data_IF_258015779709
#
_entry.id   IF_258015779709
#
_cell.length_a   1.000
_cell.length_b   1.000
_cell.length_c   1.000
_cell.angle_alpha   90.00
_cell.angle_beta   90.00
_cell.angle_gamma   90.00
#
_symmetry.space_group_name_H-M   'P 1'
#
loop_
_entity.id
_entity.type
_entity.pdbx_description
1 polymer ?
#
# COMPACT_ATOMS: atom_id res chain seq x y z
N UNK A 1 -41.11 -43.25 -17.92
CA UNK A 1 -40.14 -41.72 -17.73
C UNK A 1 -39.14 -42.27 -17.03
N UNK A 2 -37.94 -41.85 -17.46
CA UNK A 2 -36.68 -41.58 -17.11
C UNK A 2 -36.01 -41.30 -16.37
N UNK A 3 -35.76 -41.34 -15.03
CA UNK A 3 -34.69 -40.24 -14.26
C UNK A 3 -33.64 -40.44 -14.32
N UNK A 4 -32.57 -39.45 -15.16
CA UNK A 4 -31.36 -39.18 -14.79
C UNK A 4 -30.82 -38.69 -13.56
N UNK A 5 -29.85 -39.71 -13.35
CA UNK A 5 -29.22 -38.91 -11.89
C UNK A 5 -27.81 -38.59 -12.67
N UNK A 6 -27.39 -37.53 -12.28
CA UNK A 6 -25.77 -36.37 -12.67
C UNK A 6 -25.00 -36.87 -11.08
N UNK A 7 -24.25 -37.75 -11.46
CA UNK A 7 -23.33 -37.88 -10.45
C UNK A 7 -21.93 -36.87 -10.70
N UNK A 8 -22.46 -35.90 -9.96
CA UNK A 8 -21.02 -34.58 -10.07
C UNK A 8 -20.32 -35.02 -9.09
N UNK A 9 -18.87 -36.11 -9.58
CA UNK A 9 -17.95 -35.87 -9.07
C UNK A 9 -17.07 -34.62 -8.74
N UNK A 10 -16.84 -33.92 -7.85
CA UNK A 10 -16.03 -33.32 -7.23
C UNK A 10 -14.75 -33.41 -7.42
N UNK A 11 -14.00 -33.09 -8.30
CA UNK A 11 -12.63 -33.26 -8.31
C UNK A 11 -12.00 -32.24 -7.64
N UNK A 12 -11.80 -32.70 -5.94
CA UNK A 12 -10.77 -32.52 -5.36
C UNK A 12 -9.44 -31.67 -5.73
N UNK A 13 -9.01 -30.67 -6.85
CA UNK A 13 -8.12 -30.00 -7.31
C UNK A 13 -7.32 -29.80 -6.14
N UNK A 14 -6.13 -30.89 -5.44
CA UNK A 14 -5.30 -30.20 -4.19
C UNK A 14 -4.46 -29.29 -4.72
N UNK A 15 -4.79 -27.88 -4.21
CA UNK A 15 -3.94 -27.00 -3.64
C UNK A 15 -2.65 -27.43 -3.93
N UNK A 16 -1.46 -27.90 -4.49
CA UNK A 16 -0.32 -27.48 -3.77
C UNK A 16 0.10 -27.03 -2.92
N UNK A 17 0.02 -26.23 -2.04
CA UNK A 17 0.72 -25.36 -1.31
C UNK A 17 1.90 -25.26 -1.33
N UNK A 18 2.60 -24.64 -2.35
CA UNK A 18 3.46 -24.43 -2.74
C UNK A 18 4.15 -23.18 -1.90
N UNK A 19 4.90 -23.76 -0.55
CA UNK A 19 5.54 -23.03 0.77
C UNK A 19 6.85 -22.18 0.13
N UNK A 20 6.61 -20.86 -0.58
CA UNK A 20 7.79 -20.20 -0.88
C UNK A 20 8.27 -19.36 0.87
N UNK A 21 9.57 -19.52 0.12
CA UNK A 21 10.57 -19.04 1.66
C UNK A 21 11.69 -18.04 0.87
N UNK A 22 12.41 -17.19 1.33
CA UNK A 22 13.13 -16.15 1.07
C UNK A 22 14.42 -16.76 0.42
N UNK A 23 14.82 -18.10 1.06
CA UNK A 23 15.56 -18.96 0.63
C UNK A 23 15.48 -19.52 -1.53
N UNK A 24 14.25 -19.67 -1.35
CA UNK A 24 13.98 -19.87 -3.23
C UNK A 24 14.30 -18.66 -3.96
N UNK A 25 15.00 -17.59 -3.79
CA UNK A 25 15.26 -16.29 -4.36
C UNK A 25 16.58 -15.92 -4.12
N UNK A 26 17.60 -15.21 -5.42
CA UNK A 26 18.94 -15.08 -5.10
C UNK A 26 19.44 -14.27 -3.94
N UNK A 27 20.63 -14.83 -3.74
CA UNK A 27 21.33 -14.07 -2.66
C UNK A 27 21.41 -12.46 -2.90
N UNK A 28 21.24 -11.90 -1.65
CA UNK A 28 20.72 -9.61 -2.23
C UNK A 28 19.33 -9.85 -2.76
N UNK A 29 18.83 -10.45 -2.71
CA UNK A 29 17.24 -10.61 -3.33
C UNK A 29 16.68 -9.30 -1.99
N UNK A 30 16.23 -8.02 -2.46
CA UNK A 30 15.15 -7.53 -1.28
C UNK A 30 14.19 -7.52 -2.09
N UNK A 31 13.35 -7.52 -0.34
CA UNK A 31 11.79 -7.51 -0.20
C UNK A 31 11.44 -5.91 0.93
N UNK A 32 10.75 -5.32 -0.17
CA UNK A 32 10.02 -3.95 0.05
C UNK A 32 8.33 -3.74 0.51
N UNK A 33 8.36 -2.71 1.02
CA UNK A 33 7.08 -2.15 0.58
C UNK A 33 7.19 -0.76 0.13
N UNK A 34 5.76 0.05 -0.33
CA UNK A 34 5.88 0.97 -1.22
C UNK A 34 5.08 1.79 -0.59
N UNK A 35 5.17 3.29 -0.84
CA UNK A 35 3.99 4.28 -0.42
C UNK A 35 3.91 5.41 -1.53
N UNK A 36 3.16 6.18 -1.58
CA UNK A 36 2.92 7.85 -2.27
C UNK A 36 2.47 8.60 -1.08
N UNK A 37 3.33 9.82 -1.43
CA UNK A 37 3.13 11.29 -0.63
C UNK A 37 1.74 11.52 -0.01
N UNK A 38 1.26 11.39 -1.16
CA UNK A 38 -0.55 11.86 -1.33
C UNK A 38 -1.68 11.05 -0.23
N UNK A 39 -1.16 9.41 -1.11
CA UNK A 39 -2.03 8.32 -0.20
C UNK A 39 -1.47 7.92 1.60
N UNK A 40 -0.33 8.58 1.60
CA UNK A 40 0.07 8.07 2.86
C UNK A 40 0.39 8.72 4.08
N UNK A 41 0.86 9.95 4.02
CA UNK A 41 1.37 11.54 4.26
C UNK A 41 0.23 11.93 5.49
N UNK A 42 -1.16 12.55 5.08
CA UNK A 42 -2.02 13.47 5.24
C UNK A 42 -1.40 14.69 5.78
N UNK A 43 -1.60 15.72 6.45
CA UNK A 43 -0.97 16.75 7.21
C UNK A 43 -1.26 17.79 6.08
N UNK A 44 -1.99 18.22 5.27
CA UNK A 44 -2.36 18.35 4.35
C UNK A 44 -1.92 19.96 3.91
N UNK A 45 -2.16 21.06 4.87
CA UNK A 45 -1.73 22.36 4.96
C UNK A 45 -0.96 22.51 6.66
N UNK A 46 -0.12 21.46 6.96
CA UNK A 46 0.94 21.96 8.16
C UNK A 46 2.18 21.81 7.30
N UNK A 47 3.12 22.68 8.36
CA UNK A 47 4.47 23.01 7.92
C UNK A 47 4.51 23.58 6.96
N UNK A 48 3.85 24.72 6.54
CA UNK A 48 4.23 25.34 4.80
C UNK A 48 3.39 24.33 3.70
N UNK A 49 3.46 23.28 3.83
CA UNK A 49 2.75 22.78 2.22
C UNK A 49 1.92 23.36 1.68
N UNK A 50 1.97 23.42 0.16
CA UNK A 50 0.61 24.11 -0.20
C UNK A 50 -0.25 22.96 -0.56
N UNK A 51 -1.03 23.27 -1.62
CA UNK A 51 -2.35 22.61 -2.23
C UNK A 51 -1.42 21.68 -3.79
N UNK A 52 -1.61 21.04 -3.37
CA UNK A 52 -0.98 20.02 -4.95
C UNK A 52 -2.32 19.78 -6.03
N UNK A 53 -2.57 19.16 -7.14
CA UNK A 53 -3.37 19.06 -7.91
C UNK A 53 -4.49 18.13 -7.41
N UNK A 54 -3.78 17.62 -6.10
CA UNK A 54 -4.57 16.18 -6.13
C UNK A 54 -5.71 16.63 -4.95
N UNK A 55 -5.01 17.41 -4.11
CA UNK A 55 -5.67 18.64 -3.10
C UNK A 55 -7.11 18.99 -3.64
N UNK A 56 -6.70 19.98 -4.68
CA UNK A 56 -7.52 20.99 -5.40
C UNK A 56 -8.69 19.62 -6.08
N UNK A 57 -8.33 18.61 -6.72
CA UNK A 57 -9.29 18.32 -7.74
C UNK A 57 -10.37 17.68 -6.02
N UNK A 58 -10.21 16.68 -5.28
CA UNK A 58 -11.14 16.06 -4.52
C UNK A 58 -11.55 16.79 -3.78
N UNK A 59 -10.85 18.07 -3.43
CA UNK A 59 -11.69 19.97 -2.53
C UNK A 59 -12.79 19.92 -3.32
N UNK A 60 -12.41 20.16 -4.57
CA UNK A 60 -13.34 20.93 -5.95
C UNK A 60 -14.71 19.95 -6.01
N UNK A 61 -14.77 18.70 -5.49
CA UNK A 61 -15.45 18.29 -5.44
C UNK A 61 -16.19 17.50 -4.49
N UNK A 62 -15.83 17.93 -3.65
CA UNK A 62 -15.78 17.35 -2.64
C UNK A 62 -16.12 15.95 -2.13
N UNK A 63 -15.06 15.67 -2.52
CA UNK A 63 -14.77 13.62 -2.46
C UNK A 63 -13.78 13.19 -1.27
N UNK A 64 -13.96 12.38 -1.12
CA UNK A 64 -12.72 11.74 -0.05
C UNK A 64 -11.65 12.24 -0.55
N UNK A 65 -10.67 12.92 0.23
CA UNK A 65 -9.03 13.56 0.31
C UNK A 65 -8.21 13.19 1.22
N UNK A 66 -7.05 13.55 0.94
CA UNK A 66 -5.76 13.08 1.20
C UNK A 66 -5.15 13.78 2.79
N UNK A 67 -6.22 14.34 3.41
CA UNK A 67 -6.49 15.50 4.39
C UNK A 67 -5.51 14.89 6.25
N UNK A 68 -5.93 13.93 6.10
CA UNK A 68 -5.72 12.98 6.75
C UNK A 68 -5.08 11.55 6.62
N UNK A 69 -5.25 11.04 5.37
CA UNK A 69 -5.04 9.66 4.84
C UNK A 69 -4.30 8.31 6.17
N UNK A 70 -3.29 8.25 6.07
CA UNK A 70 -2.65 7.04 7.05
C UNK A 70 -2.01 7.83 8.19
N UNK A 71 -2.10 9.30 8.09
CA UNK A 71 -1.48 10.39 9.46
C UNK A 71 0.24 9.90 9.56
N UNK A 72 0.37 9.48 8.37
CA UNK A 72 1.98 9.18 7.96
C UNK A 72 3.23 10.31 8.39
N UNK A 73 2.34 11.41 8.17
CA UNK A 73 3.86 12.45 8.50
C UNK A 73 4.02 12.66 10.01
N UNK A 74 2.86 12.34 10.98
CA UNK A 74 3.17 12.11 12.04
C UNK A 74 3.65 10.97 12.67
N UNK A 75 3.53 9.65 12.01
CA UNK A 75 3.64 8.43 12.59
C UNK A 75 4.76 7.86 11.81
N UNK A 76 5.46 8.51 11.39
CA UNK A 76 6.32 7.68 10.15
C UNK A 76 7.08 6.62 10.88
N UNK A 77 7.54 7.01 12.14
CA UNK A 77 8.55 6.15 12.76
C UNK A 77 7.78 5.18 12.95
N UNK A 78 6.55 4.85 13.19
CA UNK A 78 5.47 3.50 14.14
C UNK A 78 5.77 2.98 12.88
N UNK A 79 5.89 3.58 11.83
CA UNK A 79 5.41 2.50 10.31
C UNK A 79 6.86 2.29 9.52
N UNK A 80 8.20 3.06 9.78
CA UNK A 80 9.61 2.10 10.27
C UNK A 80 9.57 1.00 10.92
N UNK A 81 9.30 1.36 12.19
CA UNK A 81 9.48 0.24 13.10
C UNK A 81 8.66 -0.71 12.48
N UNK A 82 7.34 -1.02 12.10
CA UNK A 82 6.51 -1.71 11.57
C UNK A 82 6.99 -2.43 10.32
N UNK A 83 8.20 -2.25 9.63
CA UNK A 83 8.52 -2.73 8.49
C UNK A 83 9.60 -3.39 8.95
N UNK A 84 10.64 -2.83 10.12
CA UNK A 84 11.81 -3.30 10.47
C UNK A 84 10.71 -4.75 11.21
N UNK A 85 10.02 -5.03 11.88
CA UNK A 85 9.53 -5.65 12.55
C UNK A 85 8.89 -6.98 11.82
N UNK A 86 8.60 -6.86 10.69
CA UNK A 86 7.67 -7.45 9.22
C UNK A 86 9.07 -7.88 8.49
N UNK A 87 10.62 -7.72 8.67
CA UNK A 87 11.57 -8.03 8.39
C UNK A 87 11.51 -8.07 6.61
N UNK A 88 10.86 -6.24 6.16
CA UNK A 88 11.61 -5.97 5.17
C UNK A 88 12.93 -5.00 5.04
N UNK A 89 13.47 -5.52 3.74
CA UNK A 89 14.97 -4.55 3.74
C UNK A 89 15.06 -3.51 3.17
N UNK A 90 13.88 -3.32 2.33
CA UNK A 90 13.73 -1.74 1.94
C UNK A 90 12.22 -1.08 1.86
N UNK A 91 12.42 0.42 2.03
CA UNK A 91 11.31 1.13 1.74
C UNK A 91 11.03 2.24 0.73
N UNK A 92 10.47 2.12 0.25
CA UNK A 92 9.97 3.06 -1.16
C UNK A 92 9.01 3.92 -0.86
N UNK A 93 9.29 5.41 -0.43
CA UNK A 93 8.33 6.43 -0.73
C UNK A 93 9.04 7.47 -1.68
N UNK A 94 7.49 8.40 -1.95
CA UNK A 94 7.68 9.58 -2.61
C UNK A 94 8.14 10.85 -1.71
N UNK A 95 8.60 11.93 -2.57
CA UNK A 95 8.65 13.33 -1.57
C UNK A 95 7.64 13.96 -2.41
N UNK A 96 6.24 14.49 -0.93
CA UNK A 96 5.68 15.82 -1.37
C UNK A 96 6.07 16.88 -2.51
N UNK A 97 6.16 17.08 -3.69
CA UNK A 97 6.47 18.45 -4.35
C UNK A 97 6.23 19.93 -3.70
N UNK A 98 5.25 19.71 -3.41
CA UNK A 98 4.54 20.79 -3.51
C UNK A 98 4.78 21.11 -1.30
N UNK A 99 5.24 20.16 -0.54
CA UNK A 99 5.88 20.41 0.69
C UNK A 99 6.98 20.65 0.22
N UNK A 100 7.81 20.57 -0.48
CA UNK A 100 9.38 20.57 -0.66
C UNK A 100 9.55 22.09 -1.15
N UNK A 101 9.02 22.00 -2.64
CA UNK A 101 9.42 23.41 -3.26
C UNK A 101 7.45 23.69 -3.72
N UNK A 102 7.04 24.78 -2.70
CA UNK A 102 5.64 24.87 -2.84
C UNK A 102 5.32 26.24 -3.82
N UNK A 103 6.13 26.65 -4.50
CA UNK A 103 5.96 27.74 -5.37
C UNK A 103 7.24 27.70 -6.52
#
# INVERSE_FOLDING_TARGET
ERITIFLVLALSGSCTDVNYSRNDFPEGFVFGSAISAYQWEGAFDVDGKKPSVWDTFLHSRNLDNGDIACDGYHKYKDDVQLMVETGLDAFRFSISWSRLIPN
#
